data_IF_211265513808
#
_entry.id   IF_211265513808
#
_cell.length_a   1.000
_cell.length_b   1.000
_cell.length_c   1.000
_cell.angle_alpha   90.00
_cell.angle_beta   90.00
_cell.angle_gamma   90.00
#
_symmetry.space_group_name_H-M   'P 1'
#
loop_
_entity.id
_entity.type
_entity.pdbx_description
1 polymer ?
#
# COMPACT_ATOMS: atom_id res chain seq x y z
N UNK A 1 63.01 -4.68 15.51
CA UNK A 1 62.70 -3.14 15.92
C UNK A 1 61.44 -2.12 15.11
N UNK A 2 60.53 -2.83 14.66
CA UNK A 2 59.36 -1.60 15.24
C UNK A 2 59.46 -0.94 13.99
N UNK A 3 58.27 -0.37 13.57
CA UNK A 3 56.71 0.03 13.45
C UNK A 3 56.12 -0.37 12.48
N UNK A 4 54.96 -1.53 11.54
CA UNK A 4 53.91 -0.46 10.77
C UNK A 4 53.03 0.37 11.54
N UNK A 5 52.58 0.97 10.42
CA UNK A 5 51.15 1.46 10.32
C UNK A 5 50.09 1.40 9.49
N UNK A 6 49.38 0.71 9.03
CA UNK A 6 48.17 0.67 8.49
C UNK A 6 47.34 2.14 8.63
N UNK A 7 46.87 2.58 7.61
CA UNK A 7 46.20 3.91 7.13
C UNK A 7 45.00 3.20 7.06
N UNK A 8 44.08 3.32 7.80
CA UNK A 8 42.55 2.53 7.87
C UNK A 8 41.80 3.58 6.64
N UNK A 9 41.38 2.55 5.91
CA UNK A 9 40.31 3.22 4.60
C UNK A 9 39.18 3.37 5.50
N UNK A 10 38.29 3.80 5.10
CA UNK A 10 36.52 4.24 5.71
C UNK A 10 36.24 3.07 4.88
N UNK A 11 35.67 2.41 5.92
CA UNK A 11 34.84 0.88 5.12
C UNK A 11 33.38 1.85 5.08
N UNK A 12 33.14 1.38 3.72
CA UNK A 12 31.73 1.99 3.14
C UNK A 12 30.55 1.13 4.04
N UNK A 13 29.53 1.39 4.11
CA UNK A 13 28.71 0.28 4.98
C UNK A 13 28.12 -0.52 3.28
N UNK A 14 27.95 -1.60 3.59
CA UNK A 14 27.26 -2.60 2.60
C UNK A 14 26.33 -2.33 2.08
N UNK A 15 26.24 -2.15 0.97
CA UNK A 15 24.98 -1.56 0.34
C UNK A 15 24.26 -2.56 0.23
N UNK A 16 22.84 -2.74 0.51
CA UNK A 16 22.00 -3.99 0.74
C UNK A 16 21.93 -4.37 -0.85
N UNK A 17 22.43 -5.50 -1.21
CA UNK A 17 22.01 -6.18 -2.41
C UNK A 17 20.59 -6.33 -2.53
N UNK A 18 19.81 -5.86 -3.17
CA UNK A 18 18.21 -6.77 -3.52
C UNK A 18 18.88 -7.79 -4.52
N UNK A 19 18.98 -9.00 -3.99
CA UNK A 19 19.25 -10.40 -4.76
C UNK A 19 17.38 -10.10 -5.36
N UNK A 20 17.16 -9.96 -6.22
CA UNK A 20 15.95 -10.55 -6.95
C UNK A 20 16.15 -12.10 -7.06
N UNK A 21 15.50 -12.65 -6.08
CA UNK A 21 15.23 -13.59 -6.17
C UNK A 21 14.19 -14.07 -7.12
N UNK A 22 14.48 -14.46 -8.06
CA UNK A 22 13.53 -15.46 -8.50
C UNK A 22 12.37 -15.85 -7.50
N UNK A 23 11.55 -15.80 -7.19
CA UNK A 23 10.07 -16.70 -6.45
C UNK A 23 9.92 -17.38 -7.56
N UNK A 24 10.70 -18.72 -7.18
CA UNK A 24 9.78 -20.02 -8.25
C UNK A 24 8.86 -20.13 -7.77
N UNK A 25 7.75 -20.69 -8.69
CA UNK A 25 6.42 -21.01 -8.47
C UNK A 25 5.89 -21.27 -6.89
N UNK A 26 5.46 -20.68 -5.95
CA UNK A 26 4.92 -21.58 -5.10
C UNK A 26 3.89 -22.44 -5.10
N UNK A 27 4.43 -23.31 -4.64
CA UNK A 27 3.52 -24.65 -4.73
C UNK A 27 2.30 -24.41 -4.36
N UNK A 28 0.77 -24.18 -5.26
CA UNK A 28 -0.45 -23.78 -4.73
C UNK A 28 -0.99 -24.45 -3.37
N UNK A 29 -0.27 -25.33 -2.98
CA UNK A 29 -0.77 -26.28 -1.67
C UNK A 29 -0.13 -24.62 0.09
N UNK A 30 0.63 -24.45 -0.88
CA UNK A 30 1.62 -22.96 0.55
C UNK A 30 0.82 -21.71 0.24
N UNK A 31 0.57 -21.46 -0.43
CA UNK A 31 -0.83 -19.58 -0.32
C UNK A 31 -2.38 -20.25 0.06
N UNK A 32 -2.47 -21.16 -0.41
CA UNK A 32 -3.81 -22.04 0.41
C UNK A 32 -3.61 -21.83 1.83
N UNK A 33 -2.41 -23.00 2.59
CA UNK A 33 -2.73 -23.02 3.79
C UNK A 33 -2.36 -21.80 4.59
N UNK A 34 -1.83 -20.71 3.90
CA UNK A 34 -1.51 -19.48 4.88
C UNK A 34 -3.00 -18.86 4.79
N UNK A 35 -3.98 -18.61 3.55
CA UNK A 35 -4.51 -18.39 3.72
C UNK A 35 -5.75 -18.57 4.51
N UNK A 36 -5.39 -20.28 4.67
CA UNK A 36 -6.39 -21.10 5.92
C UNK A 36 -6.14 -20.74 7.61
N UNK A 37 -4.48 -20.82 7.55
CA UNK A 37 -3.91 -19.80 8.70
C UNK A 37 -4.66 -18.75 9.15
N UNK A 38 -5.11 -17.33 8.39
CA UNK A 38 -5.53 -15.87 8.34
C UNK A 38 -7.14 -16.26 8.25
N UNK A 39 -8.17 -17.29 8.13
CA UNK A 39 -9.23 -17.94 7.52
C UNK A 39 -9.08 -18.13 9.42
N UNK A 40 -8.33 -19.06 10.11
CA UNK A 40 -8.08 -19.89 11.41
C UNK A 40 -8.17 -18.72 12.22
N UNK A 41 -7.02 -17.34 11.75
CA UNK A 41 -7.16 -16.74 13.02
C UNK A 41 -8.10 -15.73 13.43
N UNK A 42 -9.26 -15.56 11.95
CA UNK A 42 -10.20 -14.95 12.01
C UNK A 42 -11.22 -15.28 12.55
N UNK A 43 -11.43 -16.55 12.25
CA UNK A 43 -12.37 -17.85 12.96
C UNK A 43 -11.71 -17.94 14.23
N UNK A 44 -10.92 -18.04 14.90
CA UNK A 44 -10.16 -17.56 16.30
C UNK A 44 -10.39 -16.45 16.68
N UNK A 45 -10.35 -15.62 16.19
CA UNK A 45 -10.91 -14.08 16.71
C UNK A 45 -12.95 -14.11 17.12
N UNK A 46 -13.53 -14.90 16.18
CA UNK A 46 -14.59 -15.34 16.55
C UNK A 46 -14.94 -16.24 17.20
N UNK A 47 -14.00 -17.17 17.24
CA UNK A 47 -14.40 -18.70 18.31
C UNK A 47 -13.82 -17.75 19.73
N UNK A 48 -12.21 -16.83 20.01
CA UNK A 48 -12.33 -16.20 21.20
C UNK A 48 -13.64 -15.45 22.07
N UNK A 49 -14.35 -14.71 20.91
CA UNK A 49 -15.52 -14.02 21.25
C UNK A 49 -16.75 -14.65 21.85
N UNK A 50 -17.02 -15.93 21.32
CA UNK A 50 -17.68 -16.36 21.30
C UNK A 50 -17.53 -17.36 23.00
N UNK A 51 -16.24 -17.68 23.11
CA UNK A 51 -15.51 -18.56 24.25
C UNK A 51 -15.53 -17.65 25.54
N UNK A 52 -15.53 -16.09 25.50
CA UNK A 52 -15.77 -15.15 26.47
C UNK A 52 -16.83 -15.09 26.55
N UNK A 53 -17.66 -14.66 25.74
CA UNK A 53 -19.48 -14.83 25.46
C UNK A 53 -19.80 -15.78 26.21
N UNK A 54 -19.73 -17.06 26.38
CA UNK A 54 -20.05 -18.27 27.20
C UNK A 54 -19.72 -18.11 28.86
N UNK A 55 -18.13 -17.68 28.67
CA UNK A 55 -17.69 -17.79 29.84
C UNK A 55 -18.57 -16.44 30.96
N UNK A 56 -18.94 -15.39 30.14
CA UNK A 56 -19.47 -14.55 30.80
C UNK A 56 -20.84 -14.57 30.87
N UNK A 57 -21.91 -15.10 30.29
CA UNK A 57 -22.87 -15.64 30.49
C UNK A 57 -22.96 -16.83 31.65
N UNK A 58 -21.83 -17.71 31.56
CA UNK A 58 -21.76 -18.66 32.64
C UNK A 58 -21.76 -18.11 33.80
N UNK A 59 -20.88 -17.44 34.01
CA UNK A 59 -20.41 -16.28 35.50
C UNK A 59 -21.65 -15.08 35.92
N UNK A 60 -22.26 -15.05 34.93
CA UNK A 60 -23.37 -13.78 35.13
C UNK A 60 -24.36 -14.89 35.49
N UNK A 61 -24.45 -16.26 35.18
CA UNK A 61 -25.75 -16.89 35.48
C UNK A 61 -25.76 -17.57 36.73
N UNK A 62 -23.85 -18.05 37.47
CA UNK A 62 -23.54 -18.31 38.46
C UNK A 62 -23.93 -17.01 39.86
N UNK A 63 -24.16 -15.68 39.29
CA UNK A 63 -23.81 -14.61 40.15
C UNK A 63 -25.27 -14.44 40.02
N UNK A 64 -26.54 -14.68 39.34
CA UNK A 64 -28.00 -14.55 39.56
C UNK A 64 -28.75 -15.37 40.31
N UNK A 65 -28.00 -16.74 40.11
CA UNK A 65 -27.96 -18.26 41.33
C UNK A 65 -28.41 -18.03 42.32
N UNK A 66 -26.63 -17.02 42.83
CA UNK A 66 -27.24 -16.80 44.63
C UNK A 66 -27.65 -16.05 44.86
N UNK A 67 -28.90 -15.38 43.88
CA UNK A 67 -29.22 -14.09 44.30
C UNK A 67 -31.17 -14.62 44.18
N UNK A 68 -31.50 -15.59 43.66
CA UNK A 68 -32.53 -16.25 43.34
C UNK A 68 -33.30 -17.47 42.45
N UNK A 69 -33.98 -18.11 42.19
CA UNK A 69 -34.61 -19.63 42.18
C UNK A 69 -34.61 -20.42 40.78
N UNK A 70 -34.26 -21.50 40.34
CA UNK A 70 -33.77 -22.17 39.69
C UNK A 70 -34.24 -21.02 37.80
N UNK A 71 -35.52 -20.55 37.73
CA UNK A 71 -36.01 -20.16 36.79
C UNK A 71 -34.86 -18.82 36.23
N UNK A 72 -34.32 -17.91 36.97
CA UNK A 72 -32.88 -17.08 36.60
C UNK A 72 -32.15 -17.82 35.70
N UNK A 73 -31.72 -19.08 36.23
CA UNK A 73 -30.45 -19.61 35.72
C UNK A 73 -31.00 -20.75 34.62
N UNK A 74 -32.13 -20.51 33.99
CA UNK A 74 -32.56 -21.18 33.25
C UNK A 74 -32.81 -20.18 32.19
N UNK A 75 -33.36 -19.14 32.41
CA UNK A 75 -33.39 -17.72 31.41
C UNK A 75 -31.87 -17.49 31.41
N UNK A 76 -30.79 -17.64 31.80
CA UNK A 76 -29.37 -16.79 32.34
C UNK A 76 -28.62 -17.98 31.11
N UNK A 77 -28.89 -19.33 31.32
CA UNK A 77 -28.66 -19.80 30.26
C UNK A 77 -29.16 -19.99 28.96
N UNK A 78 -30.33 -19.85 28.76
CA UNK A 78 -31.03 -19.63 27.09
C UNK A 78 -31.03 -18.40 26.58
N UNK A 79 -30.36 -17.20 27.28
CA UNK A 79 -29.84 -15.88 26.74
C UNK A 79 -28.73 -15.86 26.52
N UNK A 80 -27.40 -16.75 27.48
CA UNK A 80 -26.48 -17.09 26.93
C UNK A 80 -26.56 -18.12 25.36
N UNK A 81 -27.02 -18.92 25.41
CA UNK A 81 -27.15 -19.72 24.36
C UNK A 81 -27.91 -18.90 23.15
N UNK A 82 -28.80 -18.28 23.18
CA UNK A 82 -29.05 -17.51 21.92
C UNK A 82 -28.00 -16.60 21.41
N UNK A 83 -27.41 -15.93 22.41
CA UNK A 83 -26.26 -14.73 21.89
C UNK A 83 -25.21 -15.83 21.22
N UNK A 84 -24.54 -16.81 21.61
CA UNK A 84 -23.69 -17.89 21.03
C UNK A 84 -24.12 -18.28 19.62
N UNK A 85 -25.60 -18.67 19.56
CA UNK A 85 -26.04 -19.15 18.50
C UNK A 85 -26.08 -17.60 17.33
N UNK A 86 -26.21 -16.55 17.54
CA UNK A 86 -26.21 -15.26 16.85
C UNK A 86 -24.66 -15.14 16.26
N UNK A 87 -23.88 -15.26 17.13
CA UNK A 87 -22.80 -15.23 16.78
C UNK A 87 -21.91 -15.97 15.98
N UNK A 88 -22.62 -17.17 16.44
CA UNK A 88 -22.41 -18.79 15.44
C UNK A 88 -22.67 -18.26 14.13
N UNK A 89 -23.71 -18.01 13.84
CA UNK A 89 -24.23 -18.16 12.59
C UNK A 89 -24.20 -16.45 11.27
N UNK A 90 -23.90 -15.85 12.94
CA UNK A 90 -22.75 -14.36 12.12
C UNK A 90 -21.79 -15.09 11.19
N UNK A 91 -20.81 -15.50 12.10
CA UNK A 91 -19.21 -15.87 11.92
C UNK A 91 -19.47 -17.01 10.66
N UNK A 92 -20.46 -17.77 10.53
CA UNK A 92 -20.57 -19.08 9.49
C UNK A 92 -21.22 -18.30 8.21
N UNK A 93 -21.92 -17.10 8.52
CA UNK A 93 -22.08 -16.41 7.13
C UNK A 93 -20.93 -15.32 6.78
N UNK A 94 -20.44 -15.00 7.50
CA UNK A 94 -19.24 -14.04 7.11
C UNK A 94 -17.90 -15.11 6.68
N UNK A 95 -17.88 -16.22 7.39
CA UNK A 95 -16.75 -17.02 6.27
C UNK A 95 -17.84 -17.97 5.12
N UNK A 96 -18.72 -18.29 4.70
CA UNK A 96 -19.41 -18.58 3.63
C UNK A 96 -18.84 -17.61 2.88
N UNK A 97 -19.11 -16.29 2.80
CA UNK A 97 -19.76 -15.09 2.15
C UNK A 97 -18.25 -14.38 1.46
N UNK A 98 -16.65 -15.02 2.59
CA UNK A 98 -15.64 -14.38 1.93
C UNK A 98 -15.08 -16.16 1.65
N UNK A 99 -15.41 -17.16 1.66
CA UNK A 99 -15.45 -18.43 0.85
C UNK A 99 -15.62 -18.26 -1.04
N UNK A 100 -17.41 -17.96 -0.87
CA UNK A 100 -17.65 -17.95 -2.24
C UNK A 100 -16.78 -16.53 -2.76
N UNK A 101 -16.33 -15.62 -2.37
CA UNK A 101 -15.84 -14.44 -2.78
C UNK A 101 -14.46 -15.29 -3.62
N UNK A 102 -13.67 -15.53 -2.99
CA UNK A 102 -12.31 -16.30 -3.03
C UNK A 102 -12.59 -18.12 -3.92
N UNK A 103 -13.80 -17.97 -3.88
CA UNK A 103 -13.67 -19.06 -5.09
C UNK A 103 -14.28 -18.23 -6.53
N UNK A 104 -15.03 -17.44 -6.36
CA UNK A 104 -15.17 -16.80 -7.82
C UNK A 104 -14.07 -16.41 -8.51
N UNK A 105 -13.09 -15.74 -7.39
CA UNK A 105 -11.96 -14.91 -7.98
C UNK A 105 -11.20 -15.89 -8.45
N UNK A 106 -10.63 -16.96 -7.79
CA UNK A 106 -10.02 -18.25 -8.56
C UNK A 106 -10.25 -18.61 -9.19
N UNK A 107 -11.66 -19.18 -9.81
CA UNK A 107 -12.64 -19.65 -11.21
C UNK A 107 -12.36 -18.47 -11.89
N UNK A 108 -12.73 -17.09 -11.52
CA UNK A 108 -12.56 -15.67 -12.81
C UNK A 108 -10.81 -16.25 -13.78
N UNK A 109 -9.86 -16.32 -12.02
CA UNK A 109 -8.69 -16.13 -13.12
C UNK A 109 -8.32 -17.23 -13.42
N UNK A 110 -8.84 -18.27 -13.53
CA UNK A 110 -8.47 -19.81 -14.09
C UNK A 110 -8.87 -20.09 -15.44
N UNK A 111 -9.99 -18.83 -15.66
CA UNK A 111 -10.84 -18.66 -16.64
C UNK A 111 -10.07 -18.00 -17.63
N UNK A 112 -9.42 -17.15 -17.25
CA UNK A 112 -8.79 -16.37 -17.96
C UNK A 112 -6.69 -16.70 -18.17
N UNK A 113 -6.67 -17.97 -17.73
CA UNK A 113 -5.23 -18.20 -17.68
C UNK A 113 -4.69 -16.92 -16.62
N UNK A 114 -5.26 -16.28 -15.84
CA UNK A 114 -4.58 -14.96 -14.65
C UNK A 114 -4.48 -16.37 -13.06
N UNK A 115 -3.64 -15.93 -12.58
CA UNK A 115 -3.10 -16.64 -11.68
C UNK A 115 -3.69 -15.51 -9.86
N UNK A 116 -4.44 -16.33 -8.94
CA UNK A 116 -4.71 -15.89 -7.79
C UNK A 116 -3.81 -15.83 -6.50
N UNK A 117 -3.29 -14.68 -6.10
CA UNK A 117 -2.23 -14.64 -4.80
C UNK A 117 -2.54 -14.17 -3.83
N UNK A 118 -3.05 -14.65 -2.59
CA UNK A 118 -3.54 -14.71 -1.23
C UNK A 118 -2.61 -13.93 0.19
N UNK A 119 -2.85 -13.20 0.68
CA UNK A 119 -2.83 -12.49 1.62
C UNK A 119 -0.83 -12.61 1.46
N UNK A 120 -0.02 -12.05 0.30
CA UNK A 120 0.95 -11.94 0.37
C UNK A 120 1.87 -10.50 1.24
N UNK A 121 3.06 -11.29 1.62
CA UNK A 121 3.45 -9.89 2.33
C UNK A 121 4.24 -8.75 0.96
N UNK A 122 3.78 -9.05 -0.19
CA UNK A 122 4.36 -7.97 -1.04
C UNK A 122 3.74 -7.01 -1.03
N UNK A 123 4.38 -5.96 -1.48
CA UNK A 123 3.79 -4.58 -1.30
C UNK A 123 3.09 -4.21 -3.38
N UNK A 124 2.65 -3.42 -3.39
CA UNK A 124 2.35 -2.71 -4.82
C UNK A 124 3.88 -1.97 -5.08
N UNK A 125 4.21 -1.75 -5.60
CA UNK A 125 5.43 -0.67 -7.09
C UNK A 125 5.04 0.73 -6.41
N UNK A 126 4.74 1.00 -5.11
CA UNK A 126 4.36 2.45 -5.18
C UNK A 126 5.21 2.89 -3.80
N UNK A 127 5.07 4.31 -3.80
CA UNK A 127 6.16 5.05 -3.08
C UNK A 127 5.47 6.20 -1.60
N UNK A 128 4.45 6.57 -2.56
CA UNK A 128 3.97 7.48 -2.27
C UNK A 128 2.38 7.29 -1.15
N UNK A 129 1.43 6.13 -1.53
CA UNK A 129 0.81 5.69 -0.26
C UNK A 129 1.37 5.34 1.03
N UNK A 130 1.09 4.79 2.02
CA UNK A 130 1.34 4.63 3.51
C UNK A 130 2.28 3.07 3.31
N UNK A 131 3.30 2.69 2.59
CA UNK A 131 4.04 2.00 1.96
C UNK A 131 5.68 2.15 2.53
N UNK A 132 6.03 3.10 2.72
CA UNK A 132 7.21 3.29 3.36
C UNK A 132 6.66 2.98 5.05
N UNK A 133 6.98 1.80 5.38
CA UNK A 133 7.13 1.92 6.66
C UNK A 133 5.67 0.79 7.53
N UNK A 134 4.52 0.96 6.65
CA UNK A 134 3.62 0.23 7.20
C UNK A 134 3.57 -1.63 6.97
N UNK A 135 2.97 -2.32 8.08
CA UNK A 135 2.95 -3.79 7.59
C UNK A 135 1.59 -3.78 7.10
N UNK A 136 1.38 -4.78 6.32
CA UNK A 136 0.67 -4.67 5.35
C UNK A 136 0.50 -6.42 4.55
N UNK A 137 -0.47 -6.66 4.13
CA UNK A 137 -0.85 -7.84 2.97
C UNK A 137 -1.72 -7.27 2.00
N UNK A 138 -0.76 -8.18 0.57
CA UNK A 138 -1.64 -7.81 -0.49
C UNK A 138 -2.18 -8.93 -0.92
N UNK A 139 -3.84 -9.10 -1.41
CA UNK A 139 -4.23 -10.30 -2.29
C UNK A 139 -4.81 -10.10 -3.87
N UNK A 140 -3.70 -10.94 -4.60
CA UNK A 140 -3.81 -9.94 -6.21
C UNK A 140 -4.45 -11.08 -7.09
N UNK A 141 -4.91 -10.67 -7.82
CA UNK A 141 -4.95 -11.82 -9.49
C UNK A 141 -3.31 -11.13 -10.02
N UNK A 142 -3.15 -11.91 -10.91
CA UNK A 142 -1.22 -11.72 -11.65
C UNK A 142 -1.91 -12.12 -12.92
N UNK A 143 -1.62 -11.59 -13.85
CA UNK A 143 -1.40 -12.23 -15.55
C UNK A 143 0.06 -12.72 -15.50
N UNK A 144 0.06 -13.66 -16.04
CA UNK A 144 1.84 -14.33 -16.09
C UNK A 144 2.43 -13.97 -17.33
N UNK A 145 1.48 -13.62 -17.96
CA UNK A 145 2.37 -13.29 -19.56
C UNK A 145 2.59 -11.34 -19.45
N UNK A 146 1.25 -10.94 -18.78
CA UNK A 146 1.69 -9.21 -19.12
C UNK A 146 2.46 -8.64 -17.55
N UNK A 147 2.43 -9.70 -16.47
CA UNK A 147 2.87 -9.26 -15.36
C UNK A 147 1.98 -8.14 -14.81
N UNK A 148 0.72 -8.31 -15.50
CA UNK A 148 -0.22 -7.07 -14.51
C UNK A 148 -0.91 -7.39 -13.33
N UNK A 149 -1.08 -6.75 -12.29
CA UNK A 149 -1.57 -7.49 -11.35
C UNK A 149 -3.04 -6.13 -11.11
N UNK A 150 -3.52 -6.97 -10.08
CA UNK A 150 -5.28 -6.51 -9.65
C UNK A 150 -5.36 -7.03 -8.45
N UNK A 151 -5.31 -6.00 -7.36
CA UNK A 151 -5.66 -6.56 -6.16
C UNK A 151 -5.74 -5.17 -5.16
N UNK A 152 -6.02 -5.84 -3.92
CA UNK A 152 -6.51 -5.54 -2.76
C UNK A 152 -4.83 -5.36 -1.60
N UNK A 153 -4.65 -4.01 -1.28
CA UNK A 153 -3.36 -3.90 -0.22
C UNK A 153 -4.60 -3.43 1.15
N UNK A 154 -4.16 -4.40 2.16
CA UNK A 154 -4.62 -4.02 3.28
C UNK A 154 -3.48 -3.77 4.21
N UNK A 155 -3.65 -2.53 4.78
CA UNK A 155 -2.66 -2.09 5.82
C UNK A 155 -3.52 -1.50 7.10
N UNK A 156 -2.84 -1.79 8.36
CA UNK A 156 -3.14 -1.00 9.48
C UNK A 156 -2.67 0.33 9.76
N UNK A 157 -3.04 1.17 9.95
CA UNK A 157 -2.34 2.95 10.51
C UNK A 157 -2.38 2.98 11.65
N UNK A 158 -1.78 3.53 12.76
CA UNK A 158 -1.86 4.00 14.27
C UNK A 158 -2.38 5.49 14.11
N UNK A 159 -3.79 5.71 14.39
CA UNK A 159 -4.62 6.75 14.25
C UNK A 159 -4.37 7.96 15.52
N UNK A 160 -3.63 7.33 16.46
CA UNK A 160 -3.66 8.21 17.52
C UNK A 160 -2.08 8.01 18.11
N UNK A 161 -1.37 9.00 18.77
CA UNK A 161 -0.87 8.59 20.11
C UNK A 161 -0.98 7.66 21.34
N UNK A 162 -2.16 7.37 21.23
CA UNK A 162 -2.66 7.01 22.19
C UNK A 162 -3.05 5.57 22.07
N UNK A 163 -2.71 4.82 20.56
CA UNK A 163 -2.61 3.27 20.09
C UNK A 163 -3.91 2.59 19.48
N UNK A 164 -4.50 3.53 19.04
CA UNK A 164 -5.89 2.97 18.22
C UNK A 164 -5.29 2.55 17.07
N UNK A 165 -5.69 1.53 16.49
CA UNK A 165 -5.42 0.95 14.95
C UNK A 165 -6.57 1.35 14.05
N UNK A 166 -6.52 1.26 13.16
CA UNK A 166 -7.33 1.61 11.61
C UNK A 166 -7.14 0.54 10.79
N UNK A 167 -8.01 -0.48 10.60
CA UNK A 167 -7.51 -1.23 8.72
C UNK A 167 -7.82 -0.27 7.77
N UNK A 168 -7.19 0.02 7.41
CA UNK A 168 -7.70 0.66 5.51
C UNK A 168 -6.98 -0.29 4.34
N UNK A 169 -7.89 -0.34 3.24
CA UNK A 169 -7.67 -1.24 2.24
C UNK A 169 -7.34 0.07 0.87
N UNK A 170 -6.63 -0.16 0.03
CA UNK A 170 -6.09 -0.04 -1.02
C UNK A 170 -6.77 -0.94 -2.02
N UNK A 171 -7.54 -0.81 -3.38
CA UNK A 171 -7.59 -1.20 -4.72
C UNK A 171 -6.14 -0.75 -5.21
N UNK A 172 -6.36 -1.70 -5.80
CA UNK A 172 -4.53 -1.14 -7.13
C UNK A 172 -4.87 -2.17 -8.25
N UNK A 173 -4.21 -1.58 -9.37
CA UNK A 173 -4.05 -2.15 -10.36
C UNK A 173 -2.22 -1.79 -10.88
N UNK A 174 -1.25 -2.74 -10.76
CA UNK A 174 -0.25 -2.52 -11.13
C UNK A 174 0.24 -3.30 -12.58
N UNK A 175 1.14 -1.98 -13.12
CA UNK A 175 1.40 -2.88 -15.00
C UNK A 175 2.87 -2.38 -15.06
N UNK A 176 3.76 -3.41 -15.25
CA UNK A 176 5.47 -3.12 -15.39
C UNK A 176 5.68 -2.61 -16.29
N UNK A 177 6.27 -1.58 -16.43
CA UNK A 177 7.08 -1.21 -17.81
C UNK A 177 7.97 -1.97 -17.94
N UNK A 178 8.64 -1.77 -19.36
CA UNK A 178 10.09 -2.42 -19.78
C UNK A 178 11.15 -1.24 -19.91
N UNK A 179 11.03 -0.21 -19.82
CA UNK A 179 11.47 0.80 -19.76
C UNK A 179 11.06 1.97 -18.43
N UNK A 180 12.35 2.05 -17.19
CA UNK A 180 11.92 2.83 -16.36
C UNK A 180 11.45 4.33 -16.58
N UNK A 181 10.47 4.55 -15.60
CA UNK A 181 9.99 6.23 -15.87
C UNK A 181 10.13 7.58 -14.64
N UNK A 182 10.32 8.41 -14.74
CA UNK A 182 10.27 9.48 -13.97
C UNK A 182 9.32 8.95 -12.78
N UNK A 183 9.45 9.51 -11.33
CA UNK A 183 8.55 9.55 -10.44
C UNK A 183 7.47 10.65 -10.71
N UNK A 184 6.25 10.15 -11.35
CA UNK A 184 5.15 11.23 -11.49
C UNK A 184 3.73 11.06 -11.08
N UNK A 185 3.43 11.77 -10.00
CA UNK A 185 1.68 11.16 -9.56
C UNK A 185 1.03 12.22 -10.05
N UNK A 186 -0.16 11.83 -10.56
CA UNK A 186 -1.53 11.97 -11.06
C UNK A 186 -2.55 11.76 -9.57
N UNK A 187 -2.58 12.82 -9.00
CA UNK A 187 -3.57 13.03 -7.82
C UNK A 187 -5.01 12.95 -8.19
N UNK A 188 -6.03 12.33 -8.00
CA UNK A 188 -7.67 12.55 -8.91
C UNK A 188 -8.38 13.57 -7.62
N UNK A 189 -8.64 14.66 -8.66
CA UNK A 189 -9.73 15.63 -7.85
C UNK A 189 -11.09 14.89 -6.61
N UNK A 190 -11.63 13.77 -7.79
CA UNK A 190 -13.26 13.43 -7.67
C UNK A 190 -12.75 12.42 -6.50
N UNK A 191 -11.38 11.85 -6.09
CA UNK A 191 -11.53 10.94 -4.90
C UNK A 191 -11.74 11.70 -3.68
N UNK A 192 -12.32 11.45 -3.03
CA UNK A 192 -13.22 12.70 -1.84
C UNK A 192 -11.99 12.67 -0.77
N UNK A 193 -10.84 12.58 -0.39
CA UNK A 193 -9.86 13.04 -0.28
C UNK A 193 -8.37 13.18 -1.10
N UNK A 194 -7.70 13.74 -1.03
CA UNK A 194 -6.23 13.89 -2.07
C UNK A 194 -5.15 12.39 -1.45
N UNK A 195 -4.58 12.10 -2.60
CA UNK A 195 -3.64 11.53 -2.27
C UNK A 195 -2.90 11.88 -1.29
N UNK A 196 -2.54 13.29 -1.52
CA UNK A 196 -1.20 13.87 -0.61
C UNK A 196 -1.78 13.72 0.89
N UNK A 197 -3.47 13.85 1.34
CA UNK A 197 -3.80 13.93 2.48
C UNK A 197 -4.13 12.23 3.47
N UNK A 198 -4.00 11.20 1.97
CA UNK A 198 -4.11 10.06 2.70
C UNK A 198 -2.90 9.00 2.87
N UNK A 199 -2.08 9.53 1.83
CA UNK A 199 -0.48 8.82 2.28
C UNK A 199 0.06 9.59 3.07
N UNK A 200 -0.45 10.72 3.55
CA UNK A 200 0.25 11.74 4.87
C UNK A 200 1.64 11.90 4.02
N UNK A 201 2.04 11.72 2.86
CA UNK A 201 2.34 12.56 1.72
C UNK A 201 2.50 14.24 1.92
N UNK A 202 3.43 14.91 2.32
CA UNK A 202 3.45 16.23 2.04
C UNK A 202 4.41 16.86 0.99
N UNK A 203 3.50 16.22 -0.30
CA UNK A 203 4.24 16.54 -1.43
C UNK A 203 4.16 18.15 -1.80
N UNK A 204 5.41 18.93 -2.06
CA UNK A 204 5.89 19.93 -2.24
C UNK A 204 5.34 20.74 -3.33
N UNK A 205 4.38 21.80 -2.87
CA UNK A 205 3.93 22.57 -4.07
C UNK A 205 4.51 23.01 -5.13
N UNK A 206 5.80 23.00 -5.16
CA UNK A 206 6.75 23.77 -6.22
C UNK A 206 6.91 22.57 -7.25
N UNK A 207 6.48 21.22 -6.98
CA UNK A 207 6.68 20.26 -7.79
C UNK A 207 5.19 19.88 -8.92
N UNK A 208 4.27 20.39 -8.19
CA UNK A 208 3.03 20.61 -9.14
C UNK A 208 3.09 21.12 -10.55
N UNK A 209 2.88 20.54 -11.85
CA UNK A 209 2.68 20.92 -13.35
C UNK A 209 1.06 20.76 -13.29
N UNK A 210 0.96 22.37 -13.90
CA UNK A 210 -0.52 22.46 -14.32
C UNK A 210 -0.53 22.00 -16.16
N UNK A 211 -0.97 21.40 -16.66
CA UNK A 211 -1.74 21.13 -17.82
C UNK A 211 -2.44 21.65 -18.80
N UNK A 212 -2.32 21.77 -19.79
CA UNK A 212 -3.10 22.23 -20.91
C UNK A 212 -4.78 21.73 -20.81
N UNK A 213 -5.63 22.54 -21.56
CA UNK A 213 -7.31 22.38 -21.24
C UNK A 213 -7.88 21.77 -19.89
N UNK A 214 -8.39 20.77 -20.01
CA UNK A 214 -9.37 20.90 -18.76
C UNK A 214 -8.96 20.53 -18.09
N UNK A 215 -7.52 19.54 -17.71
CA UNK A 215 -7.57 18.13 -17.01
C UNK A 215 -6.96 18.80 -15.58
N UNK A 216 -6.90 20.10 -15.77
CA UNK A 216 -6.62 20.27 -13.97
C UNK A 216 -8.18 20.73 -13.19
N UNK A 217 -9.16 20.71 -13.71
CA UNK A 217 -10.52 20.36 -13.26
C UNK A 217 -10.34 18.66 -12.26
N UNK A 218 -9.96 17.86 -13.35
CA UNK A 218 -10.01 16.69 -12.78
C UNK A 218 -8.78 15.90 -12.53
N UNK A 219 -7.55 16.29 -12.22
CA UNK A 219 -6.36 15.21 -11.81
C UNK A 219 -4.79 16.64 -11.13
N UNK A 220 -4.30 16.42 -10.50
CA UNK A 220 -3.45 17.41 -9.81
C UNK A 220 -1.96 16.30 -10.09
N UNK A 221 -1.10 17.43 -10.66
CA UNK A 221 0.28 16.38 -11.38
C UNK A 221 1.17 16.89 -10.61
N UNK A 222 2.04 16.09 -10.05
CA UNK A 222 3.37 16.40 -9.31
C UNK A 222 4.12 15.36 -10.13
N UNK A 223 5.68 16.70 -10.40
CA UNK A 223 6.85 15.66 -10.89
C UNK A 223 7.74 16.31 -10.15
N UNK A 224 9.34 15.39 -10.81
CA UNK A 224 10.48 16.02 -9.64
C UNK A 224 10.48 17.40 -10.38
N UNK A 225 11.62 18.26 -9.63
CA UNK A 225 11.79 19.67 -10.02
C UNK A 225 13.27 19.08 -11.64
N UNK A 226 12.70 19.76 -12.64
CA UNK A 226 13.64 19.68 -13.81
C UNK A 226 12.99 18.53 -14.58
N UNK A 227 12.16 17.83 -14.04
CA UNK A 227 11.48 16.83 -15.04
C UNK A 227 10.17 16.83 -15.88
N UNK A 228 9.70 18.51 -15.55
CA UNK A 228 8.39 18.70 -16.26
C UNK A 228 8.11 18.38 -17.55
N UNK A 229 8.87 18.71 -18.44
CA UNK A 229 9.08 18.31 -19.71
C UNK A 229 9.15 16.85 -20.21
N UNK A 230 9.74 15.95 -19.06
CA UNK A 230 9.72 14.54 -19.40
C UNK A 230 8.15 14.13 -19.26
N UNK A 231 7.17 14.72 -18.04
CA UNK A 231 6.05 14.61 -17.88
C UNK A 231 5.52 14.91 -18.85
N UNK A 232 5.29 15.67 -19.51
CA UNK A 232 4.73 15.87 -21.02
C UNK A 232 4.61 14.99 -21.77
N UNK A 233 5.79 14.32 -22.09
CA UNK A 233 6.21 13.25 -22.51
C UNK A 233 4.84 12.12 -22.39
N UNK A 234 4.82 11.48 -21.06
CA UNK A 234 4.08 10.74 -20.33
C UNK A 234 2.56 11.21 -20.49
N UNK A 235 2.11 12.01 -20.03
CA UNK A 235 0.80 12.70 -19.89
C UNK A 235 0.76 13.81 -21.49
N UNK A 236 0.87 12.83 -22.69
CA UNK A 236 0.37 13.73 -23.56
C UNK A 236 -0.99 14.01 -23.99
N UNK A 237 -1.84 14.69 -24.98
CA UNK A 237 -3.08 14.86 -24.67
C UNK A 237 -4.05 13.74 -24.78
N UNK A 238 -3.35 12.50 -25.84
CA UNK A 238 -4.13 11.57 -25.87
C UNK A 238 -3.89 10.66 -24.52
N UNK A 239 -3.18 10.19 -23.63
CA UNK A 239 -3.34 10.00 -22.74
C UNK A 239 -3.84 10.51 -21.36
N UNK A 240 -3.58 11.83 -21.67
CA UNK A 240 -4.48 13.23 -20.65
C UNK A 240 -6.54 12.61 -20.67
N UNK A 241 -6.95 12.50 -21.97
CA UNK A 241 -8.16 12.02 -22.08
C UNK A 241 -8.81 10.91 -21.71
N UNK A 242 -8.06 9.52 -21.89
CA UNK A 242 -7.88 8.37 -21.46
C UNK A 242 -8.17 8.21 -19.91
N UNK A 243 -7.60 9.03 -19.09
CA UNK A 243 -7.19 9.43 -17.80
C UNK A 243 -8.70 9.91 -17.06
N UNK A 244 -9.32 10.86 -18.48
CA UNK A 244 -10.12 11.39 -17.79
C UNK A 244 -11.37 10.76 -18.16
N UNK A 245 -11.12 10.03 -19.11
CA UNK A 245 -12.30 8.90 -19.27
C UNK A 245 -12.59 8.03 -18.49
N UNK A 246 -11.45 7.48 -18.36
CA UNK A 246 -11.51 5.77 -17.57
C UNK A 246 -10.92 5.74 -16.03
N UNK A 247 -10.09 6.54 -15.61
CA UNK A 247 -9.39 6.74 -14.66
C UNK A 247 -9.71 7.56 -13.35
N UNK A 248 -10.78 8.55 -13.81
CA UNK A 248 -11.21 9.54 -13.24
C UNK A 248 -11.13 9.29 -11.74
N UNK A 249 -11.57 8.18 -10.94
CA UNK A 249 -11.73 7.76 -9.42
C UNK A 249 -10.32 7.40 -9.19
N UNK A 250 -9.40 7.38 -9.78
CA UNK A 250 -8.04 6.57 -9.45
C UNK A 250 -6.80 7.68 -9.73
N UNK A 251 -6.47 7.48 -8.67
CA UNK A 251 -4.84 8.08 -8.03
C UNK A 251 -3.86 7.22 -8.86
N UNK A 252 -3.26 8.19 -9.46
CA UNK A 252 -1.85 7.28 -10.40
C UNK A 252 -0.04 7.59 -10.20
N UNK A 253 0.45 6.57 -9.81
CA UNK A 253 2.18 6.47 -9.76
C UNK A 253 2.57 5.90 -10.60
N UNK A 254 3.56 7.36 -11.12
CA UNK A 254 4.21 5.82 -11.94
C UNK A 254 6.06 6.29 -11.33
N UNK A 255 6.29 5.07 -11.23
CA UNK A 255 7.71 4.77 -10.58
C UNK A 255 8.34 3.89 -10.79
N UNK A 256 9.39 4.44 -11.39
CA UNK A 256 10.74 3.44 -11.87
C UNK A 256 10.15 2.67 -13.05
N UNK A 257 10.22 1.68 -12.03
CA UNK A 257 9.23 0.23 -13.71
C UNK A 257 8.26 -0.72 -13.28
N UNK A 258 7.02 0.54 -12.85
CA UNK A 258 5.67 -0.01 -12.93
C UNK A 258 4.79 1.33 -12.93
N UNK A 259 3.66 1.98 -13.86
CA UNK A 259 2.80 2.34 -12.99
C UNK A 259 1.88 1.89 -12.00
N UNK A 260 1.17 2.43 -11.71
CA UNK A 260 0.25 2.03 -9.90
C UNK A 260 -0.84 2.76 -9.97
N UNK A 261 -2.06 2.44 -10.66
CA UNK A 261 -3.33 2.68 -10.47
C UNK A 261 -3.94 2.34 -8.99
N UNK A 262 -4.85 3.64 -7.99
CA UNK A 262 -4.95 2.88 -6.82
C UNK A 262 -5.89 4.16 -6.25
N UNK A 263 -7.14 3.02 -5.19
CA UNK A 263 -8.73 4.07 -5.36
C UNK A 263 -9.13 3.30 -3.61
N UNK A 264 -9.15 4.09 -2.53
CA UNK A 264 -10.31 3.78 -2.17
C UNK A 264 -10.85 2.36 -1.75
N UNK A 265 -10.87 1.25 -1.02
CA UNK A 265 -12.12 0.47 -0.79
C UNK A 265 -11.19 -1.09 -1.99
N UNK A 266 -12.06 -2.02 -1.85
CA UNK A 266 -11.34 -3.39 -2.45
C UNK A 266 -12.25 -2.82 -3.62
N UNK A 267 -10.98 -3.64 -4.26
CA UNK A 267 -10.88 -3.73 -5.86
C UNK A 267 -11.62 -5.34 -6.51
N UNK A 268 -11.00 -5.95 -5.46
CA UNK A 268 -11.35 -7.60 -5.93
C UNK A 268 -12.70 -7.88 -4.77
N UNK A 269 -13.83 -7.28 -4.33
CA UNK A 269 -15.27 -7.05 -3.97
C UNK A 269 -16.17 -6.84 -5.29
N UNK A 270 -15.18 -6.39 -6.83
CA UNK A 270 -16.40 -6.53 -7.73
C UNK A 270 -17.45 -7.62 -8.32
N UNK A 271 -18.26 -7.38 -8.84
CA UNK A 271 -18.37 -8.48 -9.35
C UNK A 271 -17.98 -9.40 -10.48
N UNK A 272 -17.75 -10.22 -11.30
CA UNK A 272 -17.27 -10.60 -12.26
C UNK A 272 -17.50 -9.87 -13.65
N UNK A 273 -18.45 -9.06 -13.89
CA UNK A 273 -18.15 -8.14 -14.85
C UNK A 273 -17.26 -7.16 -14.60
N UNK A 274 -17.16 -6.51 -12.92
CA UNK A 274 -16.43 -5.33 -12.45
C UNK A 274 -15.20 -5.71 -13.04
N UNK A 275 -14.86 -7.29 -12.64
CA UNK A 275 -13.30 -7.78 -12.79
C UNK A 275 -13.19 -7.43 -14.46
N UNK A 276 -14.01 -8.08 -15.25
CA UNK A 276 -13.22 -8.09 -16.62
C UNK A 276 -13.35 -6.33 -17.03
N UNK A 277 -13.89 -5.42 -16.36
CA UNK A 277 -13.94 -4.11 -16.85
C UNK A 277 -12.43 -4.08 -16.10
N UNK A 278 -11.79 -4.25 -14.77
CA UNK A 278 -10.68 -4.44 -14.20
C UNK A 278 -9.55 -4.70 -15.07
N UNK A 279 -9.73 -5.89 -15.96
CA UNK A 279 -8.32 -6.26 -16.97
C UNK A 279 -8.52 -5.53 -17.93
N UNK A 280 -9.76 -5.57 -18.45
CA UNK A 280 -9.45 -4.50 -19.93
C UNK A 280 -8.95 -3.29 -19.99
N UNK A 281 -9.75 -2.72 -18.58
CA UNK A 281 -8.66 -1.61 -18.32
C UNK A 281 -7.46 -1.44 -18.00
N UNK A 282 -6.63 -2.23 -17.27
CA UNK A 282 -5.54 -2.75 -17.45
C UNK A 282 -4.57 -3.14 -18.46
N UNK A 283 -5.35 -3.96 -19.39
CA UNK A 283 -4.45 -4.38 -20.66
C UNK A 283 -4.63 -3.31 -21.12
N UNK A 284 -5.46 -2.34 -21.32
CA UNK A 284 -5.44 -0.66 -22.45
C UNK A 284 -4.17 -0.07 -21.77
N UNK A 285 -3.66 0.05 -20.82
CA UNK A 285 -3.14 1.08 -19.74
C UNK A 285 -1.62 0.31 -20.38
N UNK A 286 -1.86 -1.34 -20.36
CA UNK A 286 -0.07 -2.28 -20.46
C UNK A 286 -0.05 -1.62 -22.17
N UNK A 287 -1.43 -1.76 -22.69
CA UNK A 287 -0.79 -1.55 -24.38
C UNK A 287 -0.46 -0.14 -24.68
N UNK A 288 -0.82 0.95 -24.12
CA UNK A 288 -0.27 2.68 -23.70
C UNK A 288 1.02 2.47 -23.55
N UNK A 289 1.37 1.99 -22.50
CA UNK A 289 2.47 2.22 -21.72
C UNK A 289 3.89 1.89 -22.44
N UNK A 290 3.18 0.74 -23.68
CA UNK A 290 4.61 0.13 -24.47
C UNK A 290 5.22 1.32 -25.17
N UNK A 291 4.64 2.44 -25.49
CA UNK A 291 4.85 4.10 -26.16
C UNK A 291 6.52 4.12 -25.79
N UNK A 292 5.92 4.10 -24.54
CA UNK A 292 7.07 4.57 -23.28
C UNK A 292 8.39 3.76 -23.14
N UNK A 293 8.62 2.81 -24.16
CA UNK A 293 9.71 1.64 -23.51
C UNK A 293 11.07 2.46 -24.92
N UNK A 294 10.22 3.28 -25.35
CA UNK A 294 11.56 4.24 -26.44
C UNK A 294 12.14 5.34 -25.41
N UNK A 295 11.60 6.11 -24.04
CA UNK A 295 12.02 6.83 -23.62
C UNK A 295 12.95 6.58 -22.56
N UNK A 296 13.82 7.73 -23.26
CA UNK A 296 15.04 7.36 -22.02
C UNK A 296 15.36 8.86 -21.59
N UNK A 297 16.12 8.41 -20.68
CA UNK A 297 17.21 10.14 -20.01
C UNK A 297 17.87 10.81 -20.62
N UNK A 298 17.82 12.06 -21.13
CA UNK A 298 18.75 12.18 -21.93
C UNK A 298 19.68 13.00 -20.80
N UNK A 299 19.62 13.38 -19.51
CA UNK A 299 20.44 13.65 -18.62
C UNK A 299 21.75 12.47 -17.67
N UNK A 300 21.31 11.73 -18.69
CA UNK A 300 22.54 10.47 -18.22
C UNK A 300 23.08 10.91 -19.45
N UNK A 301 23.42 11.17 -20.54
CA UNK A 301 24.38 11.05 -21.41
C UNK A 301 24.02 9.72 -22.30
N UNK A 302 24.59 9.82 -23.68
CA UNK A 302 25.56 8.68 -24.02
C UNK A 302 26.83 8.21 -23.43
N UNK A 303 26.67 7.89 -22.04
CA UNK A 303 27.87 7.18 -21.73
C UNK A 303 28.00 5.86 -22.28
N UNK A 304 28.84 5.40 -22.78
CA UNK A 304 28.85 4.08 -23.43
C UNK A 304 29.91 3.98 -21.44
N UNK A 305 29.48 2.87 -20.60
CA UNK A 305 30.36 2.57 -19.57
C UNK A 305 31.24 1.20 -20.31
N UNK A 306 32.37 1.62 -20.71
CA UNK A 306 33.44 0.79 -20.96
C UNK A 306 33.50 0.12 -19.92
N UNK A 307 32.88 -1.64 -19.88
CA UNK A 307 33.39 -2.55 -18.80
C UNK A 307 34.84 -2.43 -18.93
N UNK A 308 35.38 -2.91 -18.03
CA UNK A 308 37.12 -3.19 -17.65
C UNK A 308 37.26 -4.61 -18.39
N UNK A 309 36.52 -4.97 -19.18
CA UNK A 309 36.62 -6.27 -19.70
C UNK A 309 36.10 -5.45 -21.65
N UNK A 310 35.75 -4.38 -22.04
CA UNK A 310 35.82 -3.63 -23.10
C UNK A 310 34.36 -4.23 -23.62
N UNK A 311 33.08 -4.57 -22.73
CA UNK A 311 32.12 -4.77 -22.89
C UNK A 311 31.32 -3.17 -22.71
N UNK A 312 30.29 -2.55 -23.33
CA UNK A 312 29.23 -1.32 -23.60
C UNK A 312 28.69 -1.88 -22.42
N UNK A 313 28.57 -1.59 -21.17
CA UNK A 313 27.66 -1.59 -20.35
C UNK A 313 26.96 -0.71 -19.90
N UNK A 314 25.81 -0.42 -20.22
CA UNK A 314 24.60 0.15 -19.59
C UNK A 314 24.36 0.86 -18.36
N UNK A 315 24.42 2.10 -18.07
CA UNK A 315 23.96 2.54 -16.75
C UNK A 315 23.00 2.00 -16.00
N UNK A 316 23.67 1.00 -14.74
CA UNK A 316 22.98 0.70 -13.73
C UNK A 316 21.13 1.35 -13.00
N UNK A 317 20.89 2.51 -13.60
CA UNK A 317 20.06 3.34 -13.22
C UNK A 317 20.06 4.03 -14.35
N UNK A 318 18.50 3.53 -14.81
CA UNK A 318 18.46 4.77 -16.20
C UNK A 318 17.61 6.10 -15.90
N UNK A 319 17.79 6.18 -14.84
CA UNK A 319 16.62 7.88 -14.69
C UNK A 319 17.35 8.56 -13.69
N UNK A 320 18.25 9.42 -14.19
CA UNK A 320 19.03 10.36 -12.83
C UNK A 320 18.30 10.96 -11.69
N UNK A 321 19.31 10.95 -10.42
CA UNK A 321 18.60 11.11 -8.85
C UNK A 321 17.60 11.78 -9.13
N UNK A 322 17.32 13.04 -9.55
CA UNK A 322 16.46 13.65 -9.29
C UNK A 322 14.92 13.63 -10.03
N UNK A 323 14.96 12.32 -11.08
CA UNK A 323 13.66 12.07 -11.48
C UNK A 323 13.17 11.01 -10.83
N UNK A 324 13.78 10.50 -9.58
CA UNK A 324 13.21 9.38 -8.52
C UNK A 324 12.84 9.05 -8.00
N UNK A 325 12.30 10.67 -7.10
CA UNK A 325 11.73 10.96 -6.03
C UNK A 325 11.11 12.25 -5.83
N UNK A 326 10.06 12.06 -5.68
CA UNK A 326 9.01 13.58 -5.00
C UNK A 326 9.61 13.83 -3.84
N UNK A 327 9.66 15.61 -3.51
CA UNK A 327 10.68 15.97 -2.59
C UNK A 327 9.17 15.40 -1.21
N UNK A 328 9.32 15.39 -0.38
CA UNK A 328 8.63 15.42 0.69
C UNK A 328 9.46 16.19 1.91
N UNK A 329 8.08 17.23 1.85
CA UNK A 329 8.21 18.31 3.11
C UNK A 329 8.00 17.64 4.38
N UNK A 330 8.83 16.67 4.64
CA UNK A 330 8.55 15.88 6.45
C UNK A 330 9.01 16.78 7.61
N UNK A 331 9.06 18.28 7.25
CA UNK A 331 10.31 18.77 8.21
C UNK A 331 9.13 19.56 9.25
N UNK A 332 7.93 19.80 8.94
CA UNK A 332 7.06 20.90 9.50
C UNK A 332 6.50 20.11 10.61
N UNK A 333 6.72 19.05 10.96
CA UNK A 333 6.26 17.98 12.38
C UNK A 333 7.37 17.95 13.85
N UNK A 334 8.57 18.87 12.95
CA UNK A 334 9.90 18.95 14.04
C UNK A 334 9.87 19.93 14.67
N UNK A 335 8.75 21.36 14.30
CA UNK A 335 9.08 22.53 14.18
C UNK A 335 8.27 22.42 15.82
N UNK A 336 6.88 22.22 15.58
CA UNK A 336 6.15 22.01 17.22
C UNK A 336 7.31 21.11 18.37
N UNK A 337 8.25 19.88 18.37
CA UNK A 337 9.10 19.26 18.74
C UNK A 337 9.68 20.40 19.57
N UNK A 338 10.74 21.21 18.30
CA UNK A 338 11.54 22.45 18.57
C UNK A 338 11.19 23.32 19.70
N UNK A 339 9.74 23.81 19.26
CA UNK A 339 8.93 25.00 19.55
C UNK A 339 8.17 24.10 21.12
N UNK A 340 7.98 23.50 21.21
CA UNK A 340 7.50 22.62 22.42
C UNK A 340 8.51 22.28 23.46
N UNK A 341 10.13 22.10 22.87
CA UNK A 341 10.77 21.96 24.27
C UNK A 341 11.57 23.34 24.26
N UNK A 342 11.56 24.42 23.19
CA UNK A 342 12.02 26.12 24.32
C UNK A 342 10.96 26.25 24.88
N UNK A 343 9.89 25.89 24.90
CA UNK A 343 8.57 26.37 26.00
C UNK A 343 8.89 26.20 27.01
N UNK A 344 9.45 24.39 27.05
CA UNK A 344 9.60 23.50 28.45
C UNK A 344 10.44 24.33 29.16
N UNK A 345 11.94 24.62 28.38
CA UNK A 345 13.15 25.46 29.23
C UNK A 345 12.80 26.88 29.42
N UNK A 346 12.39 27.55 28.87
CA UNK A 346 11.72 28.97 29.20
C UNK A 346 10.83 28.60 30.42
N UNK A 347 9.86 27.96 30.15
CA UNK A 347 9.33 27.77 31.99
C UNK A 347 9.88 27.08 32.92
N UNK A 348 11.14 26.62 32.64
CA UNK A 348 12.04 25.62 33.50
C UNK A 348 12.73 26.76 34.37
N UNK A 349 13.03 27.78 33.05
CA UNK A 349 13.96 29.18 33.89
C UNK A 349 12.89 30.21 34.68
N UNK A 350 11.70 29.75 34.39
CA UNK A 350 11.15 30.91 35.44
C UNK A 350 10.72 30.78 36.86
N UNK A 351 10.58 29.16 36.82
CA UNK A 351 10.02 28.39 37.74
C UNK A 351 11.63 28.55 38.34
N UNK A 352 12.71 28.21 37.97
CA UNK A 352 14.20 28.31 38.71
C UNK A 352 14.17 29.27 39.51
N UNK A 353 13.96 30.80 38.63
CA UNK A 353 14.05 31.88 39.42
C UNK A 353 13.02 32.40 40.09
N UNK A 354 11.65 31.95 40.68
CA UNK A 354 10.64 32.06 41.39
C UNK A 354 11.09 31.34 42.43
N UNK A 355 11.99 30.03 42.46
CA UNK A 355 12.38 28.80 43.51
C UNK A 355 13.83 29.86 44.57
N UNK A 356 14.58 30.73 43.49
CA UNK A 356 16.03 31.38 44.22
C UNK A 356 15.53 32.58 44.61
N UNK A 357 14.22 33.04 44.78
CA UNK A 357 13.67 34.44 45.59
C UNK A 357 13.17 34.09 46.78
#
# INVERSE_FOLDING_TARGET
MATDPTRAEPSLPPTRRRSGGAIGPGEPGSAMRFAFAWLARRTTVATWIFVAGAIAGYAFGLAVAALQPPLATLLGLATGAAVAAVFAVWGFVESWRTHRRWRRLAEWADDRGWRAAFAVAKRPASDIIGLRGARGRSTHLVDPDTGIRVGDWEYAREWSTRGGWTAHTWGYIEIPLKAPVPHIVVDSRRNRRSLAVRAGADLVPDQVLSLEGDFDDHFTVYCPAGYETDALYFLSPEVMATLIDTAADWDIEFNDDAIVFFRPGSVLAASVHGLDDLAAQAALWEQRSRRWEHWRDHRLGAVPVMGTDGTLSRPRTPVAEPGRTLESNRWWWVLPLAFGGLIVLLYASVVSDMITE
#
